data_IF_922012156065
#
_entry.id   IF_922012156065
#
_cell.length_a   1.000
_cell.length_b   1.000
_cell.length_c   1.000
_cell.angle_alpha   90.00
_cell.angle_beta   90.00
_cell.angle_gamma   90.00
#
_symmetry.space_group_name_H-M   'P 1'
#
loop_
_entity.id
_entity.type
_entity.pdbx_description
1 polymer ?
#
# COMPACT_ATOMS: atom_id res chain seq x y z
N UNK A 1 -13.50 -3.93 -2.42
CA UNK A 1 -14.11 -5.25 -1.70
C UNK A 1 -13.34 -6.06 -1.79
N UNK A 2 -12.16 -6.70 -0.56
CA UNK A 2 -11.72 -7.55 -0.32
C UNK A 2 -12.34 -8.72 -1.30
N UNK A 3 -11.29 -9.18 -2.33
CA UNK A 3 -12.10 -10.65 -3.14
C UNK A 3 -11.87 -11.65 -2.42
N UNK A 4 -13.08 -12.58 -2.07
CA UNK A 4 -12.64 -13.59 -1.43
C UNK A 4 -11.64 -14.36 -2.09
N UNK A 5 -10.40 -14.96 -1.54
CA UNK A 5 -9.27 -15.62 -2.54
C UNK A 5 -7.94 -15.37 -2.07
N UNK A 6 -7.31 -14.75 -3.40
CA UNK A 6 -5.98 -14.14 -3.42
C UNK A 6 -5.29 -12.78 -3.29
N UNK A 7 -4.93 -12.43 -2.07
CA UNK A 7 -4.25 -11.60 -1.65
C UNK A 7 -4.33 -10.59 -3.53
N UNK A 8 -3.00 -10.98 -4.18
CA UNK A 8 -3.22 -10.40 -5.68
C UNK A 8 -4.21 -10.26 -6.59
N UNK A 9 -5.45 -10.77 -6.99
CA UNK A 9 -6.42 -10.85 -7.48
C UNK A 9 -7.41 -9.44 -7.02
N UNK A 10 -7.23 -9.20 -5.49
CA UNK A 10 -7.79 -7.87 -4.87
C UNK A 10 -6.90 -6.86 -5.23
N UNK A 11 -5.20 -6.77 -5.10
CA UNK A 11 -4.91 -6.02 -5.79
C UNK A 11 -4.73 -5.66 -7.39
N UNK A 12 -4.95 -6.25 -8.41
CA UNK A 12 -5.64 -6.22 -9.33
C UNK A 12 -6.92 -5.54 -9.88
N UNK A 13 -7.85 -5.92 -9.25
CA UNK A 13 -9.20 -5.19 -9.18
C UNK A 13 -9.08 -3.97 -8.44
N UNK A 14 -8.15 -3.76 -7.87
CA UNK A 14 -8.32 -2.27 -7.16
C UNK A 14 -7.38 -1.15 -8.32
N UNK A 15 -6.51 -1.89 -8.66
CA UNK A 15 -5.26 -1.03 -9.93
C UNK A 15 -6.41 -0.51 -11.11
N UNK A 16 -7.23 -1.90 -11.29
CA UNK A 16 -8.28 -1.58 -12.59
C UNK A 16 -9.25 -1.20 -12.54
N UNK A 17 -9.99 -1.32 -11.24
CA UNK A 17 -11.44 -0.35 -11.50
C UNK A 17 -11.50 0.77 -10.42
N UNK A 18 -10.39 1.26 -9.39
CA UNK A 18 -10.08 1.96 -8.73
C UNK A 18 -9.08 3.32 -9.29
N UNK A 19 -8.24 2.92 -9.68
CA UNK A 19 -6.96 3.75 -10.36
C UNK A 19 -7.08 3.79 -11.60
N UNK A 20 -7.64 2.71 -12.30
CA UNK A 20 -8.05 2.56 -13.66
C UNK A 20 -6.64 2.44 -14.64
N UNK A 21 -5.77 1.95 -13.93
CA UNK A 21 -4.46 1.73 -14.54
C UNK A 21 -4.11 0.24 -14.36
N UNK A 22 -3.68 0.05 -16.17
CA UNK A 22 -3.13 -1.12 -16.20
C UNK A 22 -1.56 -1.73 -15.33
N UNK A 23 -1.81 -2.72 -14.69
CA UNK A 23 -0.88 -3.35 -13.57
C UNK A 23 -0.61 -4.98 -14.03
N UNK A 24 0.63 -5.06 -13.72
CA UNK A 24 1.00 -6.44 -13.55
C UNK A 24 2.26 -6.43 -11.84
N UNK A 25 1.63 -7.62 -11.25
CA UNK A 25 2.20 -7.59 -10.17
C UNK A 25 2.78 -9.04 -9.91
N UNK A 26 4.07 -9.27 -9.46
CA UNK A 26 4.70 -10.58 -8.93
C UNK A 26 4.96 -10.44 -7.27
N UNK A 27 4.48 -10.84 -6.45
CA UNK A 27 4.79 -11.28 -5.25
C UNK A 27 5.04 -12.39 -4.68
N UNK A 28 6.46 -12.19 -3.89
CA UNK A 28 6.54 -13.92 -3.35
C UNK A 28 6.92 -13.00 -1.78
N UNK A 29 6.83 -14.32 -0.91
CA UNK A 29 7.06 -14.61 0.50
C UNK A 29 7.80 -15.72 0.60
N UNK A 30 8.17 -15.79 2.28
CA UNK A 30 8.92 -16.90 2.67
C UNK A 30 9.20 -16.57 4.03
N UNK A 31 8.86 -17.61 4.64
CA UNK A 31 9.36 -17.85 6.29
C UNK A 31 10.88 -18.23 6.42
N UNK A 32 11.87 -17.79 6.80
CA UNK A 32 13.23 -18.48 7.03
C UNK A 32 13.17 -18.21 8.86
N UNK A 33 13.36 -19.40 9.26
CA UNK A 33 14.14 -18.81 10.90
C UNK A 33 13.30 -18.07 11.59
N UNK A 34 11.86 -18.27 11.56
CA UNK A 34 10.73 -17.14 12.19
C UNK A 34 11.04 -15.28 11.84
N UNK A 35 11.57 -15.72 10.18
CA UNK A 35 11.50 -14.26 10.03
C UNK A 35 10.60 -14.13 8.86
N UNK A 36 9.57 -13.41 8.51
CA UNK A 36 8.94 -13.29 7.29
C UNK A 36 9.57 -12.31 6.06
N UNK A 37 9.90 -12.80 5.05
CA UNK A 37 10.71 -11.85 4.04
C UNK A 37 9.77 -11.64 2.60
N UNK A 38 9.62 -10.44 2.32
CA UNK A 38 8.60 -10.27 1.11
C UNK A 38 8.85 -9.45 0.09
N UNK A 39 9.15 -9.55 -0.95
CA UNK A 39 9.55 -8.77 -1.87
C UNK A 39 7.96 -8.79 -3.34
N UNK A 40 8.29 -8.00 -3.91
CA UNK A 40 7.19 -7.61 -5.12
C UNK A 40 7.82 -6.66 -5.86
N UNK A 41 7.42 -6.67 -7.19
CA UNK A 41 7.62 -5.87 -8.25
C UNK A 41 6.38 -4.95 -9.03
N UNK A 42 5.84 -4.43 -9.38
CA UNK A 42 4.64 -3.95 -10.02
C UNK A 42 5.12 -3.41 -11.08
N UNK A 43 4.75 -3.32 -12.37
CA UNK A 43 4.56 -2.64 -13.45
C UNK A 43 3.34 -1.65 -13.89
N UNK A 44 3.31 -0.85 -14.47
CA UNK A 44 2.54 -0.36 -14.54
C UNK A 44 2.45 0.44 -15.78
N UNK A 45 1.13 0.29 -16.74
CA UNK A 45 1.05 1.50 -17.82
C UNK A 45 0.53 3.15 -17.62
N UNK A 46 1.61 4.04 -17.61
CA UNK A 46 1.61 5.32 -17.86
C UNK A 46 1.10 5.87 -18.89
N UNK A 47 0.11 6.88 -18.58
CA UNK A 47 -0.34 7.87 -20.10
C UNK A 47 0.95 8.14 -20.63
N UNK A 48 1.49 7.75 -22.02
CA UNK A 48 2.66 8.47 -22.40
C UNK A 48 2.24 9.25 -23.62
N UNK A 49 2.91 10.69 -23.64
CA UNK A 49 2.01 11.67 -25.12
C UNK A 49 3.13 11.53 -26.17
N UNK A 50 4.24 10.64 -25.84
CA UNK A 50 5.37 10.51 -26.78
C UNK A 50 5.13 8.90 -27.67
N UNK A 51 5.01 8.10 -27.38
CA UNK A 51 4.39 6.77 -28.16
C UNK A 51 3.10 6.41 -28.77
N UNK A 52 3.14 6.28 -30.23
CA UNK A 52 1.31 5.65 -30.10
C UNK A 52 0.92 4.69 -29.29
N UNK A 53 -0.52 4.27 -29.28
CA UNK A 53 -1.15 3.33 -28.44
C UNK A 53 -1.07 2.38 -28.62
N UNK A 54 -0.74 1.96 -30.10
CA UNK A 54 -0.16 0.38 -30.47
C UNK A 54 1.44 -0.22 -29.55
N UNK A 55 2.05 0.81 -29.40
CA UNK A 55 3.40 0.52 -29.32
C UNK A 55 3.53 0.88 -27.75
N UNK A 56 2.98 1.33 -27.12
CA UNK A 56 2.51 1.59 -26.11
C UNK A 56 2.01 0.12 -25.01
N UNK A 57 1.17 -0.62 -25.74
CA UNK A 57 -0.13 -1.60 -25.57
C UNK A 57 1.56 -2.83 -25.73
N UNK A 58 1.92 -3.11 -26.57
CA UNK A 58 3.33 -3.97 -27.12
C UNK A 58 4.79 -3.82 -25.79
N UNK A 59 5.08 -2.80 -25.55
CA UNK A 59 6.04 -2.73 -24.50
C UNK A 59 5.43 -3.11 -23.50
N UNK A 60 4.14 -3.07 -22.84
CA UNK A 60 3.74 -3.31 -21.39
C UNK A 60 3.50 -4.67 -21.28
N UNK A 61 2.91 -5.25 -22.62
CA UNK A 61 2.48 -6.69 -23.02
C UNK A 61 4.30 -7.46 -22.72
N UNK A 62 5.11 -6.84 -23.24
CA UNK A 62 6.26 -7.42 -23.52
C UNK A 62 7.31 -7.84 -21.90
N UNK A 63 6.68 -6.20 -21.14
CA UNK A 63 7.22 -6.12 -19.94
C UNK A 63 6.42 -7.40 -19.07
N UNK A 64 5.44 -7.30 -19.14
CA UNK A 64 4.47 -8.77 -18.14
C UNK A 64 5.26 -9.87 -18.45
N UNK A 65 5.79 -9.89 -19.80
CA UNK A 65 6.08 -11.36 -20.24
C UNK A 65 7.69 -11.68 -19.24
N UNK A 66 8.18 -10.75 -19.31
CA UNK A 66 9.79 -10.44 -18.67
C UNK A 66 9.69 -10.37 -16.70
N UNK A 67 8.96 -9.61 -16.44
CA UNK A 67 7.97 -10.20 -15.14
C UNK A 67 7.72 -11.63 -14.48
N UNK A 68 6.96 -11.74 -15.25
CA UNK A 68 6.32 -13.43 -15.07
C UNK A 68 7.43 -14.63 -15.23
N UNK A 69 8.56 -14.29 -15.85
CA UNK A 69 9.68 -15.21 -15.93
C UNK A 69 10.56 -15.18 -14.38
N UNK A 70 10.21 -14.11 -13.48
CA UNK A 70 10.81 -13.76 -12.51
C UNK A 70 10.76 -14.79 -11.46
N UNK A 71 11.44 -15.54 -11.07
CA UNK A 71 11.17 -16.66 -9.56
C UNK A 71 12.02 -16.34 -8.36
N UNK A 72 10.87 -16.88 -7.25
CA UNK A 72 10.92 -16.65 -5.99
C UNK A 72 12.24 -16.69 -5.56
N UNK A 73 13.45 -17.50 -5.92
CA UNK A 73 14.86 -17.67 -5.48
C UNK A 73 15.42 -16.22 -5.86
N UNK A 74 15.15 -15.70 -7.04
CA UNK A 74 15.68 -14.70 -7.30
C UNK A 74 15.43 -13.14 -6.59
N UNK A 75 13.80 -13.23 -6.89
CA UNK A 75 13.47 -12.06 -5.85
C UNK A 75 13.41 -11.82 -4.47
N UNK A 76 13.87 -13.12 -3.74
CA UNK A 76 13.96 -13.32 -1.92
C UNK A 76 15.55 -13.31 -2.33
N UNK A 77 16.51 -13.39 -3.09
CA UNK A 77 17.78 -13.03 -2.42
C UNK A 77 18.39 -12.40 -2.10
N UNK A 78 19.16 -12.32 -0.81
CA UNK A 78 19.78 -10.98 -0.25
C UNK A 78 21.30 -10.49 -1.13
N UNK A 79 21.92 -12.22 -2.33
CA UNK A 79 22.50 -11.40 -2.97
C UNK A 79 22.73 -10.68 -4.47
N UNK A 80 21.55 -10.61 -4.36
CA UNK A 80 21.11 -9.83 -5.89
C UNK A 80 20.68 -8.45 -5.47
N UNK A 81 21.16 -7.54 -6.11
CA UNK A 81 20.50 -5.82 -6.07
C UNK A 81 19.41 -5.91 -6.41
N UNK A 82 18.29 -5.02 -6.19
CA UNK A 82 17.09 -4.73 -6.79
C UNK A 82 17.33 -4.06 -8.61
N UNK A 83 18.45 -3.37 -8.45
CA UNK A 83 18.92 -2.78 -9.93
C UNK A 83 19.20 -4.00 -10.47
N UNK A 84 20.21 -4.97 -9.72
CA UNK A 84 20.77 -6.08 -10.63
C UNK A 84 19.31 -7.04 -11.63
N UNK A 85 18.50 -6.88 -10.49
CA UNK A 85 16.80 -7.63 -11.10
C UNK A 85 16.68 -6.71 -12.16
N UNK A 86 16.06 -5.52 -12.19
CA UNK A 86 15.40 -4.77 -13.00
C UNK A 86 16.28 -4.64 -14.27
N UNK A 87 17.33 -4.70 -13.83
CA UNK A 87 18.41 -5.09 -15.41
C UNK A 87 18.28 -6.71 -16.37
N UNK A 88 18.24 -7.22 -15.25
CA UNK A 88 18.27 -8.72 -16.33
C UNK A 88 16.52 -8.66 -16.80
N UNK A 89 15.60 -8.62 -16.02
CA UNK A 89 13.87 -8.21 -16.30
C UNK A 89 13.91 -7.46 -18.14
N UNK A 90 14.62 -6.33 -17.66
CA UNK A 90 14.08 -5.07 -18.52
C UNK A 90 14.92 -4.53 -19.41
N UNK A 91 16.23 -4.98 -19.44
CA UNK A 91 17.69 -3.89 -20.24
C UNK A 91 17.66 -3.84 -21.54
N UNK A 92 16.42 -4.67 -22.42
CA UNK A 92 16.33 -4.82 -23.41
C UNK A 92 15.29 -3.38 -24.07
N UNK A 93 14.61 -2.83 -22.79
CA UNK A 93 13.46 -1.74 -22.67
C UNK A 93 13.82 -0.52 -22.34
N UNK A 94 15.32 -0.14 -22.22
CA UNK A 94 15.72 1.17 -22.10
C UNK A 94 15.58 1.70 -20.71
N UNK A 95 15.93 0.73 -19.70
CA UNK A 95 15.29 1.15 -18.08
C UNK A 95 16.13 2.44 -17.70
N UNK A 96 15.46 3.26 -16.67
CA UNK A 96 15.88 4.08 -16.29
C UNK A 96 15.94 3.92 -14.64
N UNK A 97 16.63 3.78 -13.88
CA UNK A 97 16.73 3.49 -12.29
C UNK A 97 16.92 4.92 -11.85
N UNK A 98 15.93 5.36 -10.88
CA UNK A 98 15.62 6.52 -10.28
C UNK A 98 15.95 6.19 -8.80
N UNK A 99 16.20 7.39 -7.75
CA UNK A 99 16.82 7.45 -6.56
C UNK A 99 15.69 6.12 -5.61
N UNK A 100 16.31 5.47 -5.02
CA UNK A 100 15.73 4.79 -4.06
C UNK A 100 15.14 6.12 -2.88
N UNK A 101 13.55 5.50 -2.49
CA UNK A 101 13.02 6.19 -1.56
C UNK A 101 12.79 5.38 -0.44
N UNK A 102 13.55 5.50 1.24
CA UNK A 102 13.77 4.76 1.48
C UNK A 102 12.01 4.72 2.19
N UNK A 103 10.92 3.80 2.38
CA UNK A 103 10.12 3.52 2.93
C UNK A 103 9.94 2.99 4.36
N UNK A 104 8.85 3.97 4.97
CA UNK A 104 9.02 3.41 6.88
C UNK A 104 7.42 3.03 6.98
N UNK A 105 7.72 2.05 7.78
CA UNK A 105 6.14 1.39 8.35
C UNK A 105 5.80 2.72 9.67
N UNK A 106 4.98 3.69 8.66
CA UNK A 106 4.50 4.66 9.82
C UNK A 106 3.29 5.05 9.55
N UNK A 107 2.54 4.66 10.46
CA UNK A 107 0.58 5.01 10.35
C UNK A 107 0.66 6.49 10.62
N UNK A 108 -0.32 7.56 9.62
CA UNK A 108 -0.63 8.53 9.57
C UNK A 108 -1.28 8.95 10.66
N UNK A 109 -1.90 8.07 11.59
CA UNK A 109 -2.90 8.55 12.42
C UNK A 109 -2.21 9.73 13.63
N UNK A 110 -3.37 10.34 13.97
CA UNK A 110 -2.45 11.31 15.37
C UNK A 110 -3.83 11.70 16.11
N UNK A 111 -3.38 11.69 17.28
CA UNK A 111 -5.04 12.03 18.55
C UNK A 111 -5.35 13.90 18.01
N UNK A 112 -4.55 14.42 17.54
CA UNK A 112 -4.43 15.53 17.32
C UNK A 112 -5.96 16.15 16.20
N UNK A 113 -5.48 14.82 14.79
CA UNK A 113 -6.63 14.51 13.68
C UNK A 113 -7.78 13.83 14.78
N UNK A 114 -7.60 13.27 14.99
CA UNK A 114 -8.89 12.27 15.64
C UNK A 114 -9.83 13.38 16.51
N UNK A 115 -8.95 14.45 17.69
CA UNK A 115 -9.77 15.44 18.08
C UNK A 115 -10.37 16.29 17.61
N UNK A 116 -9.08 17.03 16.76
CA UNK A 116 -10.11 17.79 15.22
C UNK A 116 -11.14 16.99 14.68
N UNK A 117 -11.86 16.10 14.39
CA UNK A 117 -13.24 15.38 13.98
C UNK A 117 -13.42 15.44 14.73
N UNK A 118 -13.69 15.03 16.70
CA UNK A 118 -14.23 14.91 17.53
C UNK A 118 -15.30 16.56 18.01
N UNK A 119 -14.26 17.48 17.37
CA UNK A 119 -15.17 19.00 17.75
C UNK A 119 -16.34 19.34 17.00
N UNK A 120 -16.20 18.37 15.47
CA UNK A 120 -16.95 18.21 14.17
C UNK A 120 -18.48 18.31 14.83
N UNK A 121 -18.33 16.58 15.95
CA UNK A 121 -19.36 15.84 16.23
C UNK A 121 -20.16 16.70 17.00
N UNK A 122 -21.65 16.34 17.32
CA UNK A 122 -22.53 16.85 18.49
C UNK A 122 -22.22 16.21 19.79
N UNK A 123 -23.01 17.02 20.63
CA UNK A 123 -22.97 16.67 22.13
C UNK A 123 -23.49 15.55 22.12
N UNK A 124 -24.53 15.34 21.63
CA UNK A 124 -25.84 13.78 21.82
C UNK A 124 -24.70 12.80 20.70
N UNK A 125 -24.18 12.88 20.04
CA UNK A 125 -23.72 11.83 18.97
C UNK A 125 -22.42 11.64 20.01
N UNK A 126 -21.69 12.42 20.61
CA UNK A 126 -20.17 12.32 21.14
C UNK A 126 -20.90 11.08 22.44
N UNK A 127 -21.94 11.74 22.97
CA UNK A 127 -22.62 11.01 24.42
C UNK A 127 -22.89 9.47 24.01
N UNK A 128 -23.17 9.06 22.51
CA UNK A 128 -23.89 8.08 22.14
C UNK A 128 -22.50 7.11 22.26
N UNK A 129 -21.85 7.35 21.88
CA UNK A 129 -20.31 6.45 21.47
C UNK A 129 -19.37 6.41 23.11
N UNK A 130 -19.61 7.55 23.72
CA UNK A 130 -18.52 7.62 24.85
C UNK A 130 -19.49 6.54 25.89
N UNK A 131 -18.40 5.50 26.67
CA UNK A 131 -18.52 4.58 27.55
C UNK A 131 -19.41 4.98 29.07
N UNK A 132 -19.40 4.35 29.71
CA UNK A 132 -20.15 4.84 30.72
C UNK A 132 -19.05 5.57 31.79
N UNK A 133 -18.07 5.45 32.24
CA UNK A 133 -17.11 5.65 32.38
C UNK A 133 -16.54 7.30 31.62
N UNK A 134 -16.86 7.59 30.66
CA UNK A 134 -16.81 9.17 30.20
C UNK A 134 -15.52 8.84 29.19
N UNK A 135 -14.67 7.80 28.93
CA UNK A 135 -14.05 7.26 27.95
C UNK A 135 -14.56 7.21 26.65
N UNK A 136 -13.75 7.69 25.88
CA UNK A 136 -13.92 7.35 24.64
C UNK A 136 -12.68 5.86 24.03
N UNK A 137 -12.43 4.88 23.41
CA UNK A 137 -11.71 4.47 22.65
C UNK A 137 -11.91 4.52 21.09
N UNK A 138 -10.61 4.88 20.58
CA UNK A 138 -10.70 4.97 18.75
C UNK A 138 -9.51 4.08 18.59
N UNK A 139 -10.02 3.64 17.56
CA UNK A 139 -8.80 2.68 16.76
C UNK A 139 -8.80 2.94 15.32
N UNK A 140 -7.56 3.09 15.37
CA UNK A 140 -7.10 3.50 13.57
C UNK A 140 -7.42 2.29 13.17
N UNK A 141 -8.13 2.08 11.45
CA UNK A 141 -8.61 1.64 10.91
C UNK A 141 -7.32 0.82 10.07
N UNK A 142 -6.28 1.39 10.09
CA UNK A 142 -4.71 1.10 9.23
C UNK A 142 -4.05 0.37 10.22
N UNK A 143 -3.43 0.71 11.17
CA UNK A 143 -2.52 0.30 11.86
C UNK A 143 -3.62 -0.76 13.44
N UNK A 144 -4.24 -0.19 13.53
CA UNK A 144 -5.26 -0.99 14.49
C UNK A 144 -4.51 -1.11 16.02
N UNK A 145 -4.39 0.38 16.06
CA UNK A 145 -3.42 1.05 17.67
C UNK A 145 -5.01 1.95 17.87
N UNK A 146 -5.75 1.49 19.30
CA UNK A 146 -6.40 1.67 20.19
C UNK A 146 -5.84 2.98 20.92
N UNK A 147 -6.48 4.72 20.69
CA UNK A 147 -6.29 5.33 21.57
C UNK A 147 -7.49 5.91 22.35
N UNK A 148 -7.23 5.41 23.86
CA UNK A 148 -8.07 6.17 24.72
C UNK A 148 -8.32 7.54 25.33
N UNK A 149 -9.27 8.27 25.34
CA UNK A 149 -9.59 9.35 25.37
C UNK A 149 -10.30 9.38 26.81
N UNK A 150 -9.51 10.39 27.81
CA UNK A 150 -10.36 10.28 28.90
C UNK A 150 -11.20 11.03 28.96
N UNK A 151 -12.40 11.81 30.01
CA UNK A 151 -13.61 12.61 29.93
C UNK A 151 -12.57 14.05 30.31
N UNK A 152 -11.54 14.15 30.85
CA UNK A 152 -10.96 15.27 30.12
C UNK A 152 -10.33 15.73 29.12
N UNK A 153 -10.17 14.84 28.45
CA UNK A 153 -9.71 15.30 26.85
C UNK A 153 -10.86 15.25 26.24
N UNK A 154 -11.98 14.62 26.46
CA UNK A 154 -13.09 15.37 25.65
C UNK A 154 -14.01 16.61 25.99
N UNK A 155 -13.73 17.07 27.32
CA UNK A 155 -14.04 18.18 28.02
C UNK A 155 -13.15 19.00 27.54
N UNK A 156 -12.05 18.88 27.21
CA UNK A 156 -10.79 19.89 26.33
C UNK A 156 -11.25 20.01 25.07
N UNK A 157 -12.04 19.19 24.38
CA UNK A 157 -11.82 19.54 23.07
C UNK A 157 -13.39 20.42 22.59
N UNK A 158 -14.28 20.58 23.61
CA UNK A 158 -15.19 21.63 23.70
C UNK A 158 -14.96 22.69 23.45
N UNK A 159 -13.78 23.03 24.40
CA UNK A 159 -13.84 24.65 24.77
C UNK A 159 -12.54 25.02 23.99
#
# INVERSE_FOLDING_TARGET
PVQKGNFIHSVYYYFKNSEQVNSEIVCFSNNYEKKFISAAILIQKTPSETFGESDDFNLFEEAKLFLNSLTKIELLSSDVSMEDILYKLFHSLDVRVQKEIAVKDKCRCSITRVKKTLKQISANELSKITLPDGSLDITCEFCKKTTKLIKKDLDSIRN
#
